data_IF_827640951705
#
_entry.id   IF_827640951705
#
_cell.length_a   1.000
_cell.length_b   1.000
_cell.length_c   1.000
_cell.angle_alpha   90.00
_cell.angle_beta   90.00
_cell.angle_gamma   90.00
#
_symmetry.space_group_name_H-M   'P 1'
#
loop_
_entity.id
_entity.type
_entity.pdbx_description
1 polymer ?
#
# COMPACT_ATOMS: atom_id res chain seq x y z
N UNK A 1 -0.81 23.78 27.98
CA UNK A 1 0.04 22.56 27.07
C UNK A 1 0.87 23.43 25.86
N UNK A 2 1.96 23.50 25.69
CA UNK A 2 2.32 23.80 24.59
C UNK A 2 1.64 22.99 23.21
N UNK A 3 1.81 23.69 22.52
CA UNK A 3 1.52 23.03 21.12
C UNK A 3 2.39 22.62 20.33
N UNK A 4 2.13 21.55 19.54
CA UNK A 4 2.87 21.09 18.48
C UNK A 4 3.48 22.21 17.61
N UNK A 5 4.88 22.03 17.27
CA UNK A 5 5.69 22.32 16.14
C UNK A 5 5.47 21.39 15.06
N UNK A 6 4.68 21.55 13.65
CA UNK A 6 4.71 20.68 12.56
C UNK A 6 5.13 21.52 11.55
N UNK A 7 6.22 20.70 10.77
CA UNK A 7 7.06 20.38 9.48
C UNK A 7 6.89 19.55 8.62
N UNK A 8 6.49 20.14 7.44
CA UNK A 8 6.55 18.67 6.23
C UNK A 8 7.35 19.39 5.39
N UNK A 9 7.63 18.12 4.66
CA UNK A 9 9.21 18.56 3.19
C UNK A 9 8.94 17.70 2.19
N UNK A 10 8.85 18.11 1.27
CA UNK A 10 9.39 17.14 -0.03
C UNK A 10 10.68 16.21 0.34
N UNK A 11 10.55 15.23 -0.65
CA UNK A 11 11.79 14.14 -0.81
C UNK A 11 11.57 13.07 -2.20
N UNK A 12 12.50 13.11 -2.64
CA UNK A 12 12.17 12.44 -4.05
C UNK A 12 13.39 11.26 -3.67
N UNK A 13 13.20 10.21 -3.94
CA UNK A 13 13.89 8.81 -3.68
C UNK A 13 13.82 7.97 -5.49
N UNK A 14 15.19 7.98 -5.98
CA UNK A 14 15.41 7.34 -7.05
C UNK A 14 15.43 5.79 -7.06
N UNK A 15 14.42 5.31 -8.22
CA UNK A 15 14.40 3.56 -8.20
C UNK A 15 15.60 2.93 -8.61
N UNK A 16 15.47 1.75 -8.33
CA UNK A 16 16.93 1.31 -8.97
C UNK A 16 16.68 0.88 -10.21
N UNK A 17 15.23 0.58 -10.76
CA UNK A 17 14.80 0.74 -12.09
C UNK A 17 13.00 1.17 -12.32
N UNK A 18 13.18 1.95 -13.62
CA UNK A 18 12.13 1.78 -13.98
C UNK A 18 10.87 1.49 -13.45
N UNK A 19 9.74 2.10 -12.84
CA UNK A 19 8.67 1.03 -12.20
C UNK A 19 6.91 1.54 -13.34
N UNK A 20 7.03 0.52 -13.84
CA UNK A 20 5.73 0.74 -15.48
C UNK A 20 4.62 0.22 -14.51
N UNK A 21 3.82 0.75 -14.78
CA UNK A 21 2.02 0.03 -14.73
C UNK A 21 1.18 0.54 -15.77
N UNK A 22 0.03 0.13 -15.84
CA UNK A 22 -0.75 0.13 -17.18
C UNK A 22 -1.03 1.76 -17.22
N UNK A 23 -1.17 2.55 -15.82
CA UNK A 23 -1.01 4.29 -16.62
C UNK A 23 0.22 5.09 -16.52
N UNK A 24 1.78 4.76 -16.13
CA UNK A 24 3.02 5.45 -16.76
C UNK A 24 3.72 4.80 -16.15
N UNK A 25 5.14 5.67 -16.22
CA UNK A 25 6.48 4.78 -15.92
C UNK A 25 7.05 6.03 -14.91
N UNK A 26 7.28 5.83 -13.66
CA UNK A 26 7.98 6.54 -12.81
C UNK A 26 9.61 6.05 -12.77
N UNK A 27 10.58 6.76 -12.23
CA UNK A 27 11.69 6.65 -11.98
C UNK A 27 12.02 6.97 -10.24
N UNK A 28 11.57 7.54 -10.11
CA UNK A 28 11.76 8.31 -8.94
C UNK A 28 10.36 7.96 -7.87
N UNK A 29 10.70 7.92 -6.17
CA UNK A 29 9.51 8.10 -5.36
C UNK A 29 9.41 9.27 -5.11
N UNK A 30 8.23 10.37 -5.31
CA UNK A 30 8.17 11.81 -4.50
C UNK A 30 7.31 11.47 -3.36
N UNK A 31 7.70 12.04 -2.24
CA UNK A 31 7.00 11.41 -0.75
C UNK A 31 7.27 12.94 0.16
N UNK A 32 6.60 13.03 0.61
CA UNK A 32 5.98 13.90 2.08
C UNK A 32 6.19 13.39 3.20
N UNK A 33 7.20 14.20 3.76
CA UNK A 33 7.58 13.80 5.05
C UNK A 33 7.02 14.77 6.14
N UNK A 34 6.24 14.43 7.09
CA UNK A 34 5.65 15.13 8.57
C UNK A 34 6.64 15.16 9.37
N UNK A 35 6.91 15.76 10.46
CA UNK A 35 7.72 15.70 11.83
C UNK A 35 6.87 16.77 12.61
N UNK A 36 6.45 16.24 13.68
CA UNK A 36 5.39 16.60 15.10
C UNK A 36 6.78 16.85 16.01
N UNK A 37 6.76 17.89 16.70
CA UNK A 37 7.64 18.31 17.77
C UNK A 37 6.95 18.62 18.74
N UNK A 38 6.89 17.94 20.13
CA UNK A 38 6.48 18.74 21.34
C UNK A 38 6.67 18.27 22.15
N UNK A 39 7.42 19.24 23.54
CA UNK A 39 7.91 18.60 24.86
C UNK A 39 9.40 17.84 24.92
N UNK A 40 10.12 18.14 23.59
CA UNK A 40 11.32 17.74 23.09
C UNK A 40 11.09 16.25 22.98
N UNK A 41 9.89 15.76 22.59
CA UNK A 41 10.13 14.59 21.71
C UNK A 41 9.36 14.68 19.73
N UNK A 42 9.81 13.79 19.21
CA UNK A 42 9.93 14.59 17.70
C UNK A 42 8.99 12.59 17.08
N UNK A 43 7.69 13.15 16.30
CA UNK A 43 7.13 11.84 15.84
C UNK A 43 7.24 11.90 13.97
N UNK A 44 7.13 11.32 13.62
CA UNK A 44 7.51 11.54 11.77
C UNK A 44 6.68 10.63 10.92
N UNK A 45 6.27 11.06 10.44
CA UNK A 45 5.29 10.18 8.99
C UNK A 45 5.61 10.56 7.96
N UNK A 46 5.20 9.28 6.91
CA UNK A 46 5.46 9.94 5.24
C UNK A 46 4.49 9.67 4.65
N UNK A 47 4.09 10.14 3.53
CA UNK A 47 3.07 9.55 2.20
C UNK A 47 3.48 10.20 1.01
N UNK A 48 2.33 9.33 0.25
CA UNK A 48 2.85 9.40 -1.47
C UNK A 48 1.63 10.46 -1.54
N UNK A 49 1.65 11.26 -1.85
CA UNK A 49 1.22 12.22 -2.36
C UNK A 49 0.22 11.07 -4.33
N UNK A 50 -1.09 10.89 -4.40
CA UNK A 50 -1.02 10.23 -5.95
C UNK A 50 -2.17 10.80 -6.60
N UNK A 51 -1.59 10.94 -7.86
CA UNK A 51 -2.08 11.95 -8.98
C UNK A 51 -3.74 10.97 -9.43
N UNK A 52 -3.75 9.41 -9.29
CA UNK A 52 -5.05 9.07 -9.53
C UNK A 52 -6.23 9.48 -8.51
N UNK A 53 -5.57 10.12 -7.39
CA UNK A 53 -6.78 10.56 -6.37
C UNK A 53 -6.69 12.09 -6.00
N UNK A 54 -6.63 12.45 -7.65
CA UNK A 54 -6.39 13.97 -7.29
C UNK A 54 -5.67 14.79 -6.76
N UNK A 55 -4.52 13.79 -5.79
CA UNK A 55 -3.74 14.65 -4.92
C UNK A 55 -1.88 15.08 -5.49
N UNK A 56 -1.33 16.30 -5.00
CA UNK A 56 0.11 16.42 -5.67
C UNK A 56 0.71 16.91 -4.47
N UNK A 57 2.19 16.41 -4.75
CA UNK A 57 3.17 17.17 -3.50
C UNK A 57 2.98 18.81 -3.00
N UNK A 58 2.50 19.67 -3.91
CA UNK A 58 2.32 21.31 -3.03
C UNK A 58 0.82 21.17 -2.40
N UNK A 59 0.24 20.67 -3.12
CA UNK A 59 -1.20 20.84 -2.69
C UNK A 59 -1.21 19.66 -1.03
N UNK A 60 -0.84 18.93 -0.91
CA UNK A 60 -0.22 18.47 0.46
C UNK A 60 0.54 18.83 1.16
N UNK A 61 1.75 19.91 0.99
CA UNK A 61 2.53 20.48 1.68
C UNK A 61 1.71 21.62 1.38
N UNK A 62 1.03 22.26 1.12
CA UNK A 62 0.10 23.76 1.37
C UNK A 62 -0.60 23.26 2.43
N UNK A 63 -1.81 21.76 2.54
CA UNK A 63 -2.70 21.61 3.54
C UNK A 63 -2.20 21.26 4.56
N UNK A 64 -0.46 20.69 4.58
CA UNK A 64 -0.15 20.56 6.41
C UNK A 64 0.18 21.73 6.71
N UNK A 65 0.72 22.87 6.24
CA UNK A 65 1.22 24.20 6.44
C UNK A 65 0.08 24.56 7.55
N UNK A 66 -1.33 24.42 6.66
CA UNK A 66 -2.35 25.50 7.51
C UNK A 66 -2.91 24.48 8.42
N UNK A 67 -2.19 23.21 8.60
CA UNK A 67 -2.48 22.33 10.15
C UNK A 67 -1.81 23.20 11.40
N UNK A 68 -1.05 24.33 11.10
CA UNK A 68 0.32 24.91 12.50
C UNK A 68 -0.95 25.52 13.39
N UNK A 69 -1.25 25.36 14.67
CA UNK A 69 -1.96 25.73 15.88
C UNK A 69 -3.23 24.85 15.52
N UNK A 70 -3.49 24.50 14.99
CA UNK A 70 -4.68 23.29 14.72
C UNK A 70 -4.54 22.30 16.21
N UNK A 71 -5.76 21.54 16.48
CA UNK A 71 -6.08 20.10 17.18
C UNK A 71 -5.14 19.64 16.16
N UNK A 72 -3.90 19.30 17.00
CA UNK A 72 -3.13 17.95 16.77
C UNK A 72 -3.64 16.58 17.74
N UNK A 73 -4.61 16.20 17.57
CA UNK A 73 -4.90 14.43 18.15
C UNK A 73 -5.72 14.11 16.93
N UNK A 74 -5.69 12.60 17.41
CA UNK A 74 -6.48 11.63 16.54
C UNK A 74 -7.96 12.23 15.54
N UNK A 75 -8.58 12.43 16.91
CA UNK A 75 -10.10 12.99 16.67
C UNK A 75 -9.87 14.52 15.97
N UNK A 76 -8.59 14.99 16.60
CA UNK A 76 -8.96 16.26 15.64
C UNK A 76 -8.33 16.30 13.96
N UNK A 77 -7.57 15.56 13.83
CA UNK A 77 -6.81 15.23 12.56
C UNK A 77 -7.85 14.76 11.50
N UNK A 78 -8.99 14.03 12.58
CA UNK A 78 -10.05 12.70 11.68
C UNK A 78 -11.13 13.82 11.55
N UNK A 79 -11.45 15.27 12.00
CA UNK A 79 -12.52 16.16 11.56
C UNK A 79 -11.62 17.27 10.56
N UNK A 80 -10.31 17.08 10.07
CA UNK A 80 -9.23 18.12 9.06
C UNK A 80 -9.62 17.56 8.12
N UNK A 81 -10.29 18.76 6.95
CA UNK A 81 -10.56 19.12 5.83
C UNK A 81 -9.22 18.63 5.29
N UNK A 82 -8.39 17.38 4.54
CA UNK A 82 -7.16 17.20 4.50
C UNK A 82 -7.09 16.35 3.18
N UNK A 83 -6.14 16.14 2.04
CA UNK A 83 -6.46 15.17 1.39
C UNK A 83 -5.39 14.18 2.49
N UNK A 84 -5.80 12.95 1.20
CA UNK A 84 -5.80 11.40 2.41
C UNK A 84 -4.34 11.59 2.78
N UNK A 85 -3.50 12.00 1.83
CA UNK A 85 -1.82 11.13 1.93
C UNK A 85 -1.20 12.46 2.78
N UNK A 86 -1.66 13.52 3.46
CA UNK A 86 -1.29 14.50 4.16
C UNK A 86 -2.10 13.95 5.36
N UNK A 87 -3.15 13.59 5.65
CA UNK A 87 -3.82 13.03 7.33
C UNK A 87 -2.88 11.90 7.18
N UNK A 88 -2.75 11.08 6.30
CA UNK A 88 -1.80 9.91 6.70
C UNK A 88 -0.49 10.14 6.77
N UNK A 89 0.11 11.45 6.48
CA UNK A 89 1.64 11.52 7.26
C UNK A 89 0.92 12.01 8.82
N UNK A 90 0.17 12.66 8.71
CA UNK A 90 0.28 13.36 9.93
C UNK A 90 -0.44 12.40 11.42
N UNK A 91 -1.64 11.54 10.84
CA UNK A 91 -2.00 10.70 11.76
C UNK A 91 -0.89 9.44 12.18
N UNK A 92 0.15 9.65 11.50
CA UNK A 92 1.38 8.12 11.65
C UNK A 92 2.37 8.89 12.49
N UNK A 93 2.85 10.20 12.12
CA UNK A 93 3.44 11.43 12.91
C UNK A 93 3.14 11.30 14.27
N UNK A 94 1.48 11.19 14.47
CA UNK A 94 1.32 11.11 16.32
C UNK A 94 0.88 10.33 16.62
N UNK A 95 1.22 8.71 16.05
CA UNK A 95 1.40 7.79 16.60
C UNK A 95 2.55 7.98 17.08
N UNK A 96 3.92 7.77 15.91
CA UNK A 96 5.34 7.66 16.42
C UNK A 96 5.29 8.70 17.52
N UNK A 97 5.01 9.61 17.61
CA UNK A 97 5.27 10.77 18.68
C UNK A 97 4.36 9.61 20.34
N UNK A 98 3.01 9.61 20.05
CA UNK A 98 2.61 9.06 20.89
C UNK A 98 3.14 7.39 21.62
N UNK A 99 3.64 6.97 21.10
CA UNK A 99 4.56 5.78 21.38
C UNK A 99 5.99 6.39 21.86
N UNK A 100 6.72 7.26 21.37
CA UNK A 100 7.80 7.44 22.25
C UNK A 100 7.53 8.61 23.80
N UNK A 101 6.74 9.14 23.58
CA UNK A 101 6.17 9.86 24.82
C UNK A 101 5.52 8.65 26.02
N UNK A 102 4.93 8.16 25.27
CA UNK A 102 4.32 6.76 26.76
C UNK A 102 5.43 5.87 26.63
N UNK A 103 6.31 5.98 25.91
CA UNK A 103 7.51 4.87 26.22
C UNK A 103 6.57 3.59 25.92
N UNK A 104 5.60 3.42 24.95
CA UNK A 104 4.73 1.73 24.62
C UNK A 104 5.04 2.00 23.04
N UNK A 105 5.15 0.88 22.37
CA UNK A 105 5.54 0.27 21.19
C UNK A 105 4.13 0.70 20.17
N UNK A 106 4.11 1.39 19.34
CA UNK A 106 2.75 1.77 18.62
C UNK A 106 1.84 0.27 18.31
N UNK A 107 2.54 -0.74 18.40
CA UNK A 107 1.37 -1.70 18.05
C UNK A 107 1.00 -2.44 19.41
N UNK A 108 1.83 -2.21 20.66
CA UNK A 108 0.81 -1.89 21.90
C UNK A 108 -0.34 -1.08 21.53
N UNK A 109 0.04 0.28 21.39
CA UNK A 109 -1.21 1.19 21.89
C UNK A 109 -2.20 0.96 20.26
N UNK A 110 -2.11 -0.37 19.70
CA UNK A 110 -3.10 -0.65 18.44
C UNK A 110 -3.77 -1.68 18.96
N UNK A 111 -3.86 -1.88 20.38
CA UNK A 111 -4.25 -3.62 20.38
C UNK A 111 -3.79 -4.27 19.83
N UNK A 112 -2.43 -4.40 18.65
CA UNK A 112 -1.61 -5.70 18.01
C UNK A 112 -0.84 -6.56 18.88
N UNK A 113 -0.89 -7.66 18.81
CA UNK A 113 0.50 -8.56 19.21
C UNK A 113 1.30 -8.20 18.91
N UNK A 114 2.56 -8.82 19.82
CA UNK A 114 4.12 -8.38 18.46
C UNK A 114 4.52 -8.72 17.50
N UNK A 115 4.59 -7.79 16.94
CA UNK A 115 4.56 -8.17 15.19
C UNK A 115 6.01 -9.07 14.83
N UNK A 116 5.01 -10.22 14.02
CA UNK A 116 5.85 -10.90 13.49
C UNK A 116 6.97 -10.79 12.12
N UNK A 117 7.81 -11.35 11.49
CA UNK A 117 8.13 -10.79 10.22
C UNK A 117 7.21 -11.54 9.10
N UNK A 118 7.09 -10.25 8.45
CA UNK A 118 6.04 -10.50 6.84
C UNK A 118 6.90 -10.47 5.91
N UNK A 119 6.13 -11.54 4.82
CA UNK A 119 6.77 -12.34 3.74
C UNK A 119 5.97 -11.29 2.82
N UNK A 120 6.87 -9.88 2.25
CA UNK A 120 5.89 -9.01 1.03
C UNK A 120 6.28 -9.91 -0.26
N UNK A 121 5.44 -8.89 -1.07
CA UNK A 121 5.79 -9.48 -2.57
C UNK A 121 6.24 -8.77 -3.19
N UNK A 122 7.25 -8.88 -4.17
CA UNK A 122 7.96 -8.43 -4.82
C UNK A 122 7.34 -8.17 -6.13
N UNK A 123 7.27 -6.47 -6.51
CA UNK A 123 6.41 -6.10 -7.40
C UNK A 123 7.63 -6.50 -8.87
N UNK A 124 6.88 -6.93 -9.94
CA UNK A 124 7.41 -7.16 -11.29
C UNK A 124 6.55 -6.15 -12.43
N UNK A 125 7.24 -5.13 -12.98
CA UNK A 125 6.79 -4.21 -13.57
C UNK A 125 6.23 -4.81 -14.49
N UNK A 126 5.64 -4.14 -15.04
CA UNK A 126 4.52 -4.55 -16.97
C UNK A 126 5.98 -3.93 -17.59
N UNK A 127 6.07 -5.32 -18.99
CA UNK A 127 6.91 -5.22 -19.93
C UNK A 127 6.17 -6.06 -20.47
N UNK A 128 6.98 -6.59 -22.04
CA UNK A 128 6.76 -7.49 -22.60
C UNK A 128 7.41 -9.19 -21.69
N UNK A 129 6.51 -10.09 -22.34
CA UNK A 129 6.64 -11.29 -21.78
C UNK A 129 7.69 -11.93 -21.32
N UNK A 130 8.58 -11.70 -22.39
CA UNK A 130 10.12 -12.37 -22.13
C UNK A 130 10.47 -11.93 -21.24
N UNK A 131 10.40 -10.34 -20.96
CA UNK A 131 11.32 -9.18 -20.10
C UNK A 131 10.66 -9.69 -18.34
N UNK A 132 9.18 -9.82 -18.39
CA UNK A 132 8.83 -10.10 -17.12
C UNK A 132 9.51 -11.18 -16.61
N UNK A 133 9.29 -11.94 -17.65
CA UNK A 133 9.47 -13.90 -16.99
C UNK A 133 10.71 -13.84 -16.68
N UNK A 134 11.72 -13.15 -17.77
CA UNK A 134 13.39 -13.04 -16.93
C UNK A 134 13.60 -12.16 -15.74
N UNK A 135 13.04 -11.05 -15.28
CA UNK A 135 12.54 -10.07 -14.03
C UNK A 135 12.00 -11.41 -12.86
N UNK A 136 11.13 -11.64 -13.03
CA UNK A 136 10.91 -12.85 -12.04
C UNK A 136 11.43 -13.95 -11.76
N UNK A 137 12.15 -14.45 -12.94
CA UNK A 137 13.50 -15.65 -12.75
C UNK A 137 14.43 -15.02 -12.08
N UNK A 138 15.02 -13.71 -12.27
CA UNK A 138 16.28 -12.73 -11.88
C UNK A 138 15.89 -12.50 -10.48
N UNK A 139 14.16 -12.28 -9.90
CA UNK A 139 13.78 -11.61 -8.36
C UNK A 139 14.47 -13.19 -7.76
N UNK A 140 14.08 -13.99 -7.63
CA UNK A 140 14.49 -15.32 -6.93
C UNK A 140 13.55 -14.75 -5.76
N UNK A 141 12.26 -14.46 -5.42
CA UNK A 141 11.12 -14.18 -4.46
C UNK A 141 9.70 -15.24 -4.54
N UNK A 142 9.74 -15.32 -3.30
CA UNK A 142 9.05 -16.65 -3.13
C UNK A 142 7.31 -16.06 -3.51
N UNK A 143 7.35 -14.77 -3.26
CA UNK A 143 5.59 -14.36 -3.70
C UNK A 143 6.10 -13.09 -4.64
N UNK A 144 5.46 -12.99 -6.19
CA UNK A 144 5.53 -11.92 -6.83
C UNK A 144 4.57 -11.27 -7.31
N UNK A 145 4.19 -9.96 -7.24
CA UNK A 145 2.85 -9.23 -7.57
C UNK A 145 3.62 -8.92 -9.21
N UNK A 146 2.62 -9.46 -10.14
CA UNK A 146 2.81 -8.85 -11.45
C UNK A 146 1.83 -7.96 -11.77
N UNK A 147 2.52 -6.45 -12.09
CA UNK A 147 1.80 -5.49 -12.89
C UNK A 147 1.35 -5.53 -14.60
N UNK A 148 -0.13 -5.80 -14.69
CA UNK A 148 -0.65 -6.36 -15.97
C UNK A 148 -1.95 -5.14 -16.46
N UNK A 149 -3.01 -5.58 -17.38
CA UNK A 149 -3.86 -4.65 -17.68
C UNK A 149 -3.62 -4.02 -19.07
N UNK A 150 -3.11 -4.62 -19.85
CA UNK A 150 -2.41 -4.45 -21.41
C UNK A 150 -2.97 -5.73 -22.23
N UNK A 151 -3.34 -5.65 -23.66
CA UNK A 151 -3.42 -6.60 -24.10
C UNK A 151 -2.32 -7.95 -24.13
N UNK A 152 -2.10 -8.63 -24.64
CA UNK A 152 -1.15 -10.04 -24.40
C UNK A 152 -0.95 -10.15 -22.52
N UNK A 153 -1.86 -10.27 -21.92
CA UNK A 153 -1.15 -10.64 -20.44
C UNK A 153 -1.24 -12.13 -20.02
N UNK A 154 -2.11 -12.78 -20.47
CA UNK A 154 -2.22 -13.80 -20.69
C UNK A 154 -1.68 -15.00 -21.17
N UNK A 155 -0.43 -14.15 -22.64
CA UNK A 155 0.81 -14.25 -22.47
C UNK A 155 1.57 -14.16 -21.50
N UNK A 156 2.05 -13.12 -20.70
CA UNK A 156 2.90 -12.90 -20.14
C UNK A 156 2.49 -13.86 -18.88
N UNK A 157 1.55 -14.13 -18.56
CA UNK A 157 1.08 -14.65 -17.62
C UNK A 157 1.63 -16.26 -17.52
N UNK A 158 1.21 -17.35 -18.58
CA UNK A 158 1.73 -18.42 -19.24
C UNK A 158 3.21 -18.12 -19.01
N UNK A 159 4.35 -17.29 -19.57
CA UNK A 159 6.00 -17.13 -20.01
C UNK A 159 6.18 -16.73 -18.16
N UNK A 160 5.73 -15.71 -17.83
CA UNK A 160 6.03 -16.28 -16.44
C UNK A 160 5.97 -17.20 -14.91
N UNK A 161 5.00 -17.57 -15.22
CA UNK A 161 4.53 -19.12 -14.88
C UNK A 161 5.98 -20.17 -15.34
N UNK A 162 5.71 -20.15 -16.46
CA UNK A 162 7.14 -21.60 -16.51
C UNK A 162 8.51 -20.94 -16.52
N UNK A 163 8.53 -19.29 -16.09
CA UNK A 163 10.20 -18.99 -15.61
C UNK A 163 10.09 -19.77 -13.93
N UNK A 164 9.03 -19.36 -13.41
CA UNK A 164 8.72 -19.38 -11.59
C UNK A 164 7.72 -20.61 -11.64
N UNK A 165 7.98 -21.63 -11.68
CA UNK A 165 6.78 -22.87 -11.36
C UNK A 165 6.27 -22.32 -9.65
N UNK A 166 7.45 -22.37 -9.12
CA UNK A 166 7.08 -22.95 -7.39
C UNK A 166 6.81 -21.02 -7.22
N UNK A 167 6.58 -20.16 -7.53
CA UNK A 167 6.29 -19.04 -7.09
C UNK A 167 4.88 -18.71 -6.68
N UNK A 168 4.32 -18.20 -5.36
CA UNK A 168 3.42 -17.13 -5.36
C UNK A 168 3.14 -16.59 -6.37
N UNK A 169 1.51 -16.18 -6.50
CA UNK A 169 1.59 -14.90 -7.81
C UNK A 169 0.37 -14.26 -7.32
N UNK A 170 0.67 -13.02 -7.31
CA UNK A 170 -0.70 -12.10 -7.41
C UNK A 170 -0.41 -10.84 -8.66
N UNK A 171 -1.33 -10.67 -8.79
CA UNK A 171 -1.68 -10.02 -10.50
C UNK A 171 -2.15 -8.58 -9.80
N UNK A 172 -2.21 -7.40 -10.22
CA UNK A 172 -2.21 -6.14 -10.52
C UNK A 172 -2.61 -5.61 -11.75
N UNK A 173 -4.28 -5.58 -12.17
CA UNK A 173 -4.24 -5.27 -13.27
C UNK A 173 -4.40 -3.39 -13.21
N UNK A 174 -4.21 -3.00 -12.36
CA UNK A 174 -4.31 -1.16 -12.10
C UNK A 174 -5.59 -0.76 -13.30
N UNK A 175 -6.97 -1.10 -12.95
CA UNK A 175 -8.13 -0.99 -13.50
C UNK A 175 -7.73 -0.84 -15.49
N UNK A 176 -7.03 -2.28 -15.42
CA UNK A 176 -6.69 -2.35 -17.01
C UNK A 176 -7.69 -3.38 -18.02
N UNK A 177 -7.95 -4.02 -17.50
CA UNK A 177 -9.42 -4.86 -18.11
C UNK A 177 -10.36 -3.96 -18.38
N UNK A 178 -11.09 -5.05 -19.33
CA UNK A 178 -12.56 -4.89 -19.35
C UNK A 178 -13.56 -5.55 -18.97
N UNK A 179 -14.79 -5.59 -19.08
CA UNK A 179 -15.90 -6.74 -18.55
C UNK A 179 -15.61 -7.53 -19.79
N UNK A 180 -15.19 -7.29 -21.42
CA UNK A 180 -15.19 -8.43 -22.07
C UNK A 180 -14.23 -9.28 -22.22
N UNK A 181 -13.32 -9.19 -21.65
CA UNK A 181 -12.32 -9.70 -21.46
C UNK A 181 -11.80 -10.26 -20.15
N UNK A 182 -12.54 -9.86 -19.17
CA UNK A 182 -11.76 -10.40 -17.90
C UNK A 182 -12.40 -11.59 -17.56
N UNK A 183 -13.53 -12.66 -18.18
CA UNK A 183 -13.63 -14.00 -18.22
C UNK A 183 -12.28 -14.72 -19.05
N UNK A 184 -11.55 -14.15 -20.10
CA UNK A 184 -10.58 -14.86 -20.47
C UNK A 184 -9.34 -14.33 -19.45
N UNK A 185 -9.24 -13.26 -18.83
CA UNK A 185 -8.11 -13.02 -17.92
C UNK A 185 -8.10 -13.88 -16.79
N UNK A 186 -9.25 -14.23 -15.97
CA UNK A 186 -9.32 -14.81 -14.85
C UNK A 186 -9.18 -16.21 -14.85
N UNK A 187 -9.42 -16.92 -16.09
CA UNK A 187 -9.18 -18.33 -16.57
C UNK A 187 -7.73 -18.58 -16.95
N UNK A 188 -6.64 -17.15 -17.21
CA UNK A 188 -5.59 -17.15 -17.40
C UNK A 188 -4.83 -16.89 -16.25
N UNK A 189 -5.12 -16.30 -15.44
CA UNK A 189 -4.73 -16.72 -13.91
C UNK A 189 -4.79 -17.80 -13.05
N UNK A 190 -6.03 -18.47 -13.27
CA UNK A 190 -6.63 -19.85 -12.80
C UNK A 190 -5.20 -20.89 -13.35
N UNK A 191 -5.04 -20.67 -14.83
CA UNK A 191 -4.18 -21.48 -15.29
C UNK A 191 -2.83 -21.41 -15.15
N UNK A 192 -2.14 -20.39 -14.70
CA UNK A 192 -1.01 -19.67 -13.65
C UNK A 192 -1.00 -19.87 -12.37
N UNK A 193 -2.01 -20.56 -11.59
CA UNK A 193 -1.97 -20.53 -10.22
C UNK A 193 -1.86 -19.06 -9.72
N UNK A 194 -2.46 -18.41 -10.26
CA UNK A 194 -2.43 -17.13 -9.27
C UNK A 194 -3.23 -16.81 -7.65
N UNK A 195 -2.63 -16.46 -6.85
CA UNK A 195 -3.59 -16.64 -5.51
C UNK A 195 -4.78 -15.12 -5.42
N UNK A 196 -4.18 -14.29 -6.28
CA UNK A 196 -5.32 -13.11 -6.22
C UNK A 196 -4.65 -11.93 -7.31
N UNK A 197 -6.25 -11.16 -7.96
CA UNK A 197 -6.76 -10.72 -8.74
C UNK A 197 -6.72 -9.16 -8.38
N UNK A 198 -5.65 -8.25 -8.24
CA UNK A 198 -5.80 -7.14 -7.90
C UNK A 198 -6.67 -6.03 -8.83
N UNK A 199 -7.89 -5.72 -8.21
CA UNK A 199 -8.31 -4.53 -9.40
C UNK A 199 -8.48 -4.34 -10.95
N UNK A 200 -9.54 -5.53 -11.10
CA UNK A 200 -8.98 -5.67 -12.83
C UNK A 200 -10.17 -5.06 -13.53
N UNK A 201 -11.13 -4.10 -13.21
CA UNK A 201 -11.96 -3.10 -13.94
C UNK A 201 -11.78 -2.18 -13.13
N UNK A 202 -12.23 -0.91 -14.31
CA UNK A 202 -11.99 0.30 -13.78
C UNK A 202 -12.71 1.16 -12.34
N UNK A 203 -12.70 1.80 -11.34
CA UNK A 203 -13.54 1.90 -10.47
C UNK A 203 -14.58 3.08 -10.67
N UNK A 204 -15.43 2.30 -9.68
CA UNK A 204 -16.73 2.87 -10.44
C UNK A 204 -17.41 2.68 -11.50
N UNK A 205 -17.01 1.80 -12.23
CA UNK A 205 -17.12 0.50 -13.82
C UNK A 205 -17.02 -0.91 -13.28
N UNK A 206 -17.01 -1.19 -12.22
CA UNK A 206 -16.77 -2.72 -11.77
C UNK A 206 -18.13 -3.30 -11.43
N UNK A 207 -19.35 -3.09 -11.41
CA UNK A 207 -20.41 -3.82 -11.35
C UNK A 207 -20.14 -5.42 -11.76
N UNK A 208 -19.96 -5.62 -13.38
CA UNK A 208 -19.92 -6.67 -13.44
C UNK A 208 -19.30 -7.63 -12.37
N UNK A 209 -18.51 -7.40 -11.86
CA UNK A 209 -17.61 -8.33 -11.03
C UNK A 209 -18.94 -9.13 -10.05
N UNK A 210 -19.92 -8.76 -9.64
CA UNK A 210 -20.88 -9.14 -8.86
C UNK A 210 -21.64 -10.53 -9.32
N UNK A 211 -21.36 -10.58 -10.49
CA UNK A 211 -22.26 -11.47 -11.23
C UNK A 211 -21.29 -12.45 -12.31
N UNK A 212 -20.18 -12.43 -11.99
CA UNK A 212 -18.83 -12.77 -12.72
C UNK A 212 -18.67 -14.63 -11.69
N UNK A 213 -18.41 -15.23 -12.10
CA UNK A 213 -17.79 -16.85 -12.01
C UNK A 213 -16.30 -16.29 -11.62
N UNK A 214 -15.86 -16.27 -10.12
CA UNK A 214 -14.43 -16.22 -9.73
C UNK A 214 -13.92 -17.28 -9.71
N UNK A 215 -12.93 -17.57 -10.81
CA UNK A 215 -12.24 -18.77 -11.06
C UNK A 215 -10.56 -18.38 -9.94
N UNK A 216 -11.12 -16.93 -9.54
CA UNK A 216 -9.83 -16.40 -8.79
C UNK A 216 -10.22 -14.92 -7.83
N UNK A 217 -9.51 -15.57 -6.67
CA UNK A 217 -10.80 -14.10 -5.56
C UNK A 217 -9.62 -12.80 -6.16
N UNK A 218 -10.35 -11.87 -6.18
CA UNK A 218 -10.50 -10.75 -6.50
C UNK A 218 -10.30 -9.52 -5.61
N UNK A 219 -9.95 -8.36 -5.47
CA UNK A 219 -9.32 -8.08 -4.64
C UNK A 219 -8.96 -6.38 -4.94
N UNK A 220 -10.08 -5.50 -4.52
CA UNK A 220 -10.30 -3.97 -3.96
C UNK A 220 -9.38 -3.20 -3.99
N UNK A 221 -8.78 -2.61 -5.08
CA UNK A 221 -7.83 -1.71 -4.46
C UNK A 221 -8.24 -0.01 -4.83
N UNK A 222 -8.30 0.68 -6.24
CA UNK A 222 -8.81 1.71 -6.36
C UNK A 222 -10.23 2.11 -6.32
N UNK A 223 -10.81 0.88 -5.83
CA UNK A 223 -12.65 0.92 -5.59
C UNK A 223 -12.76 1.22 -4.02
N UNK A 224 -11.41 0.98 -3.18
CA UNK A 224 -11.75 1.02 -1.64
C UNK A 224 -10.73 2.22 -0.65
N UNK A 225 -11.27 2.63 -0.46
CA UNK A 225 -10.99 3.81 0.32
C UNK A 225 -10.83 3.56 1.75
N UNK A 226 -11.90 4.28 2.16
CA UNK A 226 -12.73 4.23 3.78
C UNK A 226 -13.73 3.10 4.06
N UNK A 227 -14.27 3.47 5.19
CA UNK A 227 -15.38 2.42 5.80
C UNK A 227 -16.56 2.78 4.92
N UNK A 228 -16.73 4.01 4.44
CA UNK A 228 -17.84 4.60 3.20
C UNK A 228 -17.95 3.64 1.86
N UNK A 229 -17.02 3.07 1.43
CA UNK A 229 -16.64 1.73 0.38
C UNK A 229 -17.03 0.46 0.50
N UNK A 230 -17.43 0.61 1.96
CA UNK A 230 -17.00 -1.44 2.21
C UNK A 230 -18.04 -2.19 1.87
N UNK A 231 -19.45 -1.20 2.01
CA UNK A 231 -20.57 -2.21 1.71
C UNK A 231 -20.50 -2.71 0.04
N UNK A 232 -19.98 -1.59 -0.75
CA UNK A 232 -20.44 -1.91 -2.14
C UNK A 232 -18.72 -3.31 -2.05
N UNK A 233 -18.03 -2.90 -2.04
CA UNK A 233 -16.53 -3.60 -2.29
C UNK A 233 -17.00 -4.89 -1.67
N UNK A 234 -17.73 -5.18 -0.48
CA UNK A 234 -17.78 -6.52 -0.10
C UNK A 234 -19.31 -7.33 -0.73
N UNK A 235 -19.63 -6.63 -1.73
CA UNK A 235 -20.60 -7.12 -2.56
C UNK A 235 -20.42 -7.98 -3.60
N UNK A 236 -18.72 -6.88 -4.36
CA UNK A 236 -18.20 -6.94 -5.53
C UNK A 236 -16.84 -7.81 -5.59
N UNK A 237 -16.10 -8.04 -4.32
CA UNK A 237 -14.74 -8.49 -4.25
C UNK A 237 -14.74 -9.59 -2.82
N UNK A 238 -13.50 -10.41 -3.06
CA UNK A 238 -13.01 -11.09 -1.95
C UNK A 238 -12.43 -10.71 -1.21
N UNK A 239 -11.45 -9.82 -1.08
CA UNK A 239 -10.76 -9.14 -0.68
C UNK A 239 -10.77 -7.17 -0.81
N UNK A 240 -10.07 -6.70 -0.03
CA UNK A 240 -9.35 -5.21 0.03
C UNK A 240 -7.97 -5.06 0.43
N UNK A 241 -7.83 -3.97 -0.51
CA UNK A 241 -6.11 -3.43 -0.48
C UNK A 241 -6.28 -2.22 0.38
N UNK A 242 -5.65 -2.47 1.58
CA UNK A 242 -5.86 -1.18 2.31
C UNK A 242 -4.65 -0.72 2.34
N UNK A 243 -4.53 0.71 1.85
CA UNK A 243 -3.60 1.40 1.53
C UNK A 243 -3.50 2.52 2.80
N UNK A 244 -2.24 2.88 3.43
CA UNK A 244 -2.73 4.33 4.52
C UNK A 244 -2.64 5.80 3.43
N UNK A 245 -2.40 5.97 2.29
CA UNK A 245 -2.62 6.65 1.70
C UNK A 245 -4.00 6.91 1.19
N UNK A 246 -4.11 6.01 1.13
CA UNK A 246 -5.87 6.45 0.51
C UNK A 246 -7.02 6.18 1.67
N UNK A 247 -7.07 5.46 3.12
CA UNK A 247 -7.51 5.55 3.96
C UNK A 247 -7.04 6.79 4.78
N UNK A 248 -5.86 7.38 5.06
CA UNK A 248 -5.55 8.99 5.98
C UNK A 248 -4.98 8.21 6.60
N UNK A 249 -4.31 7.56 6.88
CA UNK A 249 -3.50 7.05 8.31
C UNK A 249 -4.07 5.55 8.64
N UNK A 250 -3.27 5.28 9.41
CA UNK A 250 -3.03 4.40 10.25
C UNK A 250 -4.05 4.00 11.13
N UNK A 251 -4.92 4.97 11.83
CA UNK A 251 -6.13 4.88 12.37
C UNK A 251 -7.46 4.34 12.02
N UNK A 252 -7.55 5.09 10.43
CA UNK A 252 -8.80 4.24 10.36
C UNK A 252 -8.14 3.35 9.63
N UNK A 253 -7.32 3.00 8.78
CA UNK A 253 -7.02 1.38 8.02
C UNK A 253 -7.23 0.50 9.26
N UNK A 254 -6.53 0.28 10.50
CA UNK A 254 -7.20 -0.28 11.87
C UNK A 254 -8.58 -0.75 11.81
N UNK A 255 -9.49 0.43 11.52
CA UNK A 255 -10.75 0.52 11.59
C UNK A 255 -11.18 0.03 10.75
N UNK A 256 -10.92 0.06 9.66
CA UNK A 256 -11.14 -0.51 8.46
C UNK A 256 -10.87 -1.92 8.17
N UNK A 257 -9.95 -2.13 8.45
CA UNK A 257 -9.45 -4.06 8.40
C UNK A 257 -10.22 -4.62 9.53
N UNK A 258 -10.44 -4.27 10.51
CA UNK A 258 -11.33 -4.36 11.66
C UNK A 258 -13.10 -4.81 11.08
N UNK A 259 -13.37 -3.85 10.05
CA UNK A 259 -14.57 -3.96 9.76
C UNK A 259 -14.73 -4.50 8.30
N UNK A 260 -14.17 -4.97 7.60
CA UNK A 260 -13.73 -5.67 6.52
C UNK A 260 -13.78 -7.19 6.90
N UNK A 261 -12.94 -7.93 7.86
CA UNK A 261 -13.01 -8.97 8.51
C UNK A 261 -14.73 -8.95 9.31
N UNK A 262 -14.95 -8.61 9.85
CA UNK A 262 -16.89 -8.44 9.76
C UNK A 262 -17.54 -9.11 9.06
N UNK A 263 -17.31 -8.39 7.45
CA UNK A 263 -18.13 -8.89 6.42
C UNK A 263 -17.32 -9.49 5.48
N UNK A 264 -16.32 -10.77 6.24
CA UNK A 264 -15.61 -11.46 5.02
C UNK A 264 -14.79 -11.64 4.15
N UNK A 265 -14.30 -9.97 4.20
CA UNK A 265 -13.08 -9.98 3.17
C UNK A 265 -12.14 -9.97 3.71
N UNK A 266 -10.86 -11.21 2.70
CA UNK A 266 -9.81 -10.80 2.96
C UNK A 266 -9.22 -9.77 2.97
N UNK A 267 -7.77 -9.52 3.67
CA UNK A 267 -7.10 -8.27 3.85
C UNK A 267 -5.75 -8.49 3.55
N UNK A 268 -5.81 -7.40 1.84
CA UNK A 268 -4.20 -7.37 1.95
C UNK A 268 -3.89 -5.88 2.28
N UNK A 269 -2.27 -5.38 2.26
CA UNK A 269 -1.78 -4.79 2.90
C UNK A 269 -1.17 -4.29 1.68
N UNK A 270 -1.21 -3.16 0.88
CA UNK A 270 -0.37 -2.23 0.00
C UNK A 270 0.03 -1.07 0.74
N UNK A 271 1.08 -0.52 -0.68
CA UNK A 271 1.28 1.33 -0.50
C UNK A 271 1.52 1.58 -1.76
N UNK A 272 1.78 2.80 -1.81
CA UNK A 272 2.28 3.52 -2.76
C UNK A 272 4.35 3.27 -2.76
N UNK A 273 4.65 3.21 -3.80
CA UNK A 273 6.00 3.30 -3.60
C UNK A 273 6.47 4.64 -2.52
N UNK A 274 7.16 3.77 -1.93
CA UNK A 274 7.61 5.03 -1.03
C UNK A 274 8.83 4.23 0.30
N UNK A 275 9.29 5.27 1.34
CA UNK A 275 10.39 4.36 1.69
C UNK A 275 10.19 3.44 3.26
N UNK A 276 11.12 3.13 3.98
CA UNK A 276 10.87 2.50 4.93
C UNK A 276 9.97 3.50 6.05
N UNK A 277 10.24 4.15 5.97
CA UNK A 277 9.26 5.15 7.22
C UNK A 277 7.33 5.42 6.41
N UNK A 278 7.32 4.91 5.35
CA UNK A 278 5.32 4.94 5.20
C UNK A 278 5.08 3.77 5.08
N UNK A 279 6.22 2.49 5.11
CA UNK A 279 5.87 1.14 5.16
C UNK A 279 5.78 0.84 6.68
N UNK A 280 6.45 1.36 7.75
CA UNK A 280 6.45 1.22 9.12
C UNK A 280 5.04 0.65 9.72
N UNK A 281 4.23 1.71 9.68
CA UNK A 281 2.71 1.97 10.22
C UNK A 281 2.29 1.20 9.53
N UNK A 282 2.01 0.78 8.42
CA UNK A 282 1.10 -0.45 7.43
C UNK A 282 1.94 -1.77 7.94
N UNK A 283 2.92 -2.11 8.65
CA UNK A 283 3.06 -3.27 8.90
C UNK A 283 2.21 -3.32 9.98
N UNK A 284 1.62 -3.05 10.77
CA UNK A 284 0.95 -3.48 11.85
C UNK A 284 -0.47 -3.83 11.06
N UNK A 285 -1.08 -3.14 9.78
CA UNK A 285 -1.88 -3.94 9.64
C UNK A 285 -1.93 -4.89 8.84
N UNK A 286 -0.27 -4.97 8.05
CA UNK A 286 0.40 -6.32 7.74
C UNK A 286 0.01 -7.61 8.75
N UNK A 287 0.09 -7.45 9.87
CA UNK A 287 -0.45 -8.82 11.07
C UNK A 287 -1.81 -9.36 10.97
N UNK A 288 -2.69 -8.77 10.38
CA UNK A 288 -3.69 -8.73 9.98
C UNK A 288 -4.26 -9.12 8.56
N UNK A 289 -3.12 -9.44 7.87
CA UNK A 289 -3.68 -9.05 6.05
C UNK A 289 -3.06 -10.60 5.55
N UNK A 290 -3.99 -11.25 5.01
CA UNK A 290 -3.46 -12.47 3.91
C UNK A 290 -2.18 -12.37 2.90
N UNK A 291 -2.37 -10.91 2.71
CA UNK A 291 -1.05 -10.78 1.46
C UNK A 291 -1.02 -9.62 1.84
N UNK A 292 0.68 -9.38 1.54
CA UNK A 292 1.28 -8.18 2.12
C UNK A 292 2.31 -7.60 0.88
N UNK A 293 2.24 -6.36 0.59
CA UNK A 293 2.56 -5.78 -0.71
C UNK A 293 3.22 -4.81 -0.28
N UNK A 294 4.45 -4.49 0.42
CA UNK A 294 4.83 -3.19 1.31
C UNK A 294 6.44 -3.49 0.72
N UNK A 295 6.94 -3.61 -0.62
CA UNK A 295 8.43 -3.46 -1.18
C UNK A 295 8.66 -2.33 -1.97
N UNK A 296 7.93 -1.36 -1.30
CA UNK A 296 8.27 -0.03 -1.55
C UNK A 296 10.12 0.06 -1.39
N UNK A 297 10.57 -0.21 -0.03
CA UNK A 297 11.70 0.37 0.22
C UNK A 297 12.86 -0.53 -1.12
N UNK A 298 12.42 -1.90 -0.91
CA UNK A 298 12.98 -2.58 -2.04
C UNK A 298 13.39 -2.39 -3.58
N UNK A 299 12.45 -1.03 -3.95
CA UNK A 299 12.95 -0.58 -5.42
C UNK A 299 13.44 0.44 -5.44
N UNK A 300 13.92 1.12 -4.29
CA UNK A 300 14.87 2.34 -4.09
C UNK A 300 15.67 1.74 -4.48
N UNK A 301 16.36 3.06 -4.99
CA UNK A 301 18.14 2.86 -5.46
C UNK A 301 18.76 3.03 -3.68
N UNK A 302 17.85 3.40 -2.87
CA UNK A 302 18.66 3.33 -1.48
C UNK A 302 17.02 3.99 -0.56
N UNK A 303 17.28 2.87 0.21
CA UNK A 303 16.59 3.34 1.40
C UNK A 303 16.59 4.52 2.75
N UNK A 304 15.83 4.77 3.67
CA UNK A 304 16.50 5.51 4.96
C UNK A 304 17.38 4.69 5.88
N UNK A 305 17.79 5.69 6.24
CA UNK A 305 18.91 5.22 7.68
C UNK A 305 17.86 5.79 9.02
N UNK A 306 18.00 5.10 10.02
CA UNK A 306 17.69 3.70 9.96
C UNK A 306 16.32 3.34 8.70
N UNK A 307 16.56 2.27 8.19
CA UNK A 307 15.23 1.26 7.50
C UNK A 307 14.79 0.07 8.00
N UNK A 308 13.88 -0.31 7.87
CA UNK A 308 13.24 -1.30 7.96
C UNK A 308 13.97 -2.13 7.15
N UNK A 309 14.46 -3.12 8.43
CA UNK A 309 15.79 -5.02 7.74
C UNK A 309 14.82 -5.62 7.27
N UNK A 310 15.74 -6.49 5.37
CA UNK A 310 14.74 -7.15 4.89
C UNK A 310 15.72 -8.45 4.63
N UNK A 311 15.24 -9.37 4.75
CA UNK A 311 16.24 -11.21 3.95
C UNK A 311 15.09 -11.16 3.16
N UNK A 312 15.52 -11.16 2.06
CA UNK A 312 15.26 -11.18 0.56
C UNK A 312 13.49 -10.67 0.65
N UNK A 313 12.51 -11.55 0.66
CA UNK A 313 11.18 -10.65 0.89
C UNK A 313 10.77 -11.22 2.76
N UNK A 314 11.10 -11.60 2.98
CA UNK A 314 10.91 -11.10 4.69
C UNK A 314 11.32 -10.50 5.45
N UNK A 315 10.56 -9.24 5.48
CA UNK A 315 9.99 -8.39 6.38
C UNK A 315 10.44 -8.05 7.82
N UNK A 316 11.22 -7.43 8.25
CA UNK A 316 11.17 -7.77 10.12
C UNK A 316 10.46 -6.12 10.00
N UNK A 317 9.74 -6.85 11.72
CA UNK A 317 9.70 -5.20 12.37
C UNK A 317 9.96 -4.01 12.55
N UNK A 318 9.77 -2.90 11.98
CA UNK A 318 10.35 -1.47 12.24
C UNK A 318 11.25 -1.18 13.40
N UNK A 319 12.36 -0.89 13.52
CA UNK A 319 12.77 -0.47 14.13
C UNK A 319 12.60 1.00 15.46
N UNK A 320 12.43 0.76 16.83
CA UNK A 320 11.67 2.18 17.38
C UNK A 320 12.32 3.65 16.85
N UNK A 321 13.55 3.42 16.45
CA UNK A 321 14.43 4.39 15.72
C UNK A 321 13.89 4.91 14.82
N UNK A 322 13.46 3.99 13.83
CA UNK A 322 12.70 4.41 12.47
C UNK A 322 11.19 4.92 12.76
N UNK A 323 10.25 4.20 13.61
CA UNK A 323 9.06 4.48 13.77
C UNK A 323 8.77 4.05 14.65
N UNK A 324 7.48 4.18 15.65
CA UNK A 324 6.88 3.09 16.50
C UNK A 324 7.66 3.09 18.15
#
# INVERSE_FOLDING_TARGET
>A
MTAFALSARHESWPLEQPFTISRGTKTHADVVVVTLEKDGITGHGECVPYPRYGETVPQVLEALARCGGGDISFDGIAAMELPYAARNALDCALWDWTSKTQDTPAWTLAGIAEPQPLTTAFTISLADADVMAQAAAAARRPLLKLKLGKPGDDFRLAAIRDAVPDARLIVDANEGWSAEVLPLMLRACREAQVELVEQPLPAGADEALQDISRDCPICADESAHGLESLDTVAARYDAINIKLDKTGGLTPALALAKAAELRGLEIMVGSMVGTSLSMAPATLVGQMAKVVDLDGPLLLRKDREPGIPFEGSLMYPPPRALWG
#
